data_IF_275774849896
#
_entry.id   IF_275774849896
#
_cell.length_a   1.000
_cell.length_b   1.000
_cell.length_c   1.000
_cell.angle_alpha   90.00
_cell.angle_beta   90.00
_cell.angle_gamma   90.00
#
_symmetry.space_group_name_H-M   'P 1'
#
loop_
_entity.id
_entity.type
_entity.pdbx_description
1 polymer ?
#
# COMPACT_ATOMS: atom_id res chain seq x y z
N UNK A 1 23.94 4.63 3.19
CA UNK A 1 23.45 3.79 2.11
C UNK A 1 21.86 4.13 2.44
N UNK A 2 21.47 5.11 0.85
CA UNK A 2 20.63 5.89 0.91
C UNK A 2 19.63 4.90 0.42
N UNK A 3 18.45 3.91 1.61
CA UNK A 3 17.69 3.53 1.58
C UNK A 3 16.54 3.92 0.81
N UNK A 4 16.46 3.87 -0.28
CA UNK A 4 15.32 3.85 -1.39
C UNK A 4 14.14 3.64 -0.89
N UNK A 5 13.15 4.00 -0.34
CA UNK A 5 11.84 3.47 0.14
C UNK A 5 11.29 4.24 -1.16
N UNK A 6 11.09 3.60 -2.06
CA UNK A 6 10.16 3.78 -3.49
C UNK A 6 8.84 4.11 -3.13
N UNK A 7 8.68 4.52 -2.03
CA UNK A 7 6.90 4.58 -1.72
C UNK A 7 7.26 4.75 0.31
N UNK A 8 7.07 6.73 0.89
CA UNK A 8 6.48 7.23 1.60
C UNK A 8 6.21 5.95 2.77
N UNK A 9 6.15 5.94 4.10
CA UNK A 9 5.47 5.08 4.79
C UNK A 9 4.04 5.66 4.92
N UNK A 10 4.01 7.48 5.06
CA UNK A 10 2.53 7.68 4.72
C UNK A 10 1.90 7.67 3.49
N UNK A 11 2.97 7.02 2.49
CA UNK A 11 2.02 6.36 1.20
C UNK A 11 1.14 5.11 1.51
N UNK A 12 1.85 4.21 1.80
CA UNK A 12 1.56 3.13 2.24
C UNK A 12 0.62 3.11 3.62
N UNK A 13 0.57 3.51 4.39
CA UNK A 13 -0.62 3.26 5.18
C UNK A 13 -1.76 4.09 4.92
N UNK A 14 -1.72 5.07 4.13
CA UNK A 14 -2.88 5.99 3.07
C UNK A 14 -3.30 4.37 2.02
N UNK A 15 -2.54 3.54 1.85
CA UNK A 15 -3.21 2.98 0.70
C UNK A 15 -4.03 1.65 1.75
N UNK A 16 -3.30 1.06 3.22
CA UNK A 16 -3.64 0.05 3.80
C UNK A 16 -5.03 0.84 4.74
N UNK A 17 -5.18 1.80 5.26
CA UNK A 17 -6.66 2.38 5.70
C UNK A 17 -7.52 2.64 4.58
N UNK A 18 -7.14 3.21 3.16
CA UNK A 18 -8.83 2.52 2.17
C UNK A 18 -8.57 1.32 2.52
N UNK A 19 -7.84 0.31 2.13
CA UNK A 19 -8.45 -1.18 1.92
C UNK A 19 -9.57 -1.10 3.22
N UNK A 20 -8.64 -0.75 4.67
CA UNK A 20 -9.73 -1.10 5.42
C UNK A 20 -11.17 -0.57 6.05
N UNK A 21 -10.85 1.10 5.30
CA UNK A 21 -12.21 1.78 4.81
C UNK A 21 -13.29 0.56 3.46
N UNK A 22 -12.79 -0.24 3.18
CA UNK A 22 -13.31 -1.01 2.57
C UNK A 22 -13.43 -1.28 0.65
N UNK A 23 -12.31 -0.75 0.31
CA UNK A 23 -11.53 -0.31 -0.84
C UNK A 23 -10.82 -1.73 -0.78
N UNK A 24 -10.96 -2.40 -2.27
CA UNK A 24 -10.14 -3.61 -2.78
C UNK A 24 -8.91 -3.62 -3.74
N UNK A 25 -7.69 -4.56 -2.73
CA UNK A 25 -6.82 -4.14 -3.18
C UNK A 25 -6.31 -4.39 -4.88
N UNK A 26 -7.37 -4.74 -5.81
CA UNK A 26 -7.61 -4.49 -7.11
C UNK A 26 -7.35 -3.29 -7.48
N UNK A 27 -8.45 -2.19 -7.10
CA UNK A 27 -8.55 -0.75 -7.18
C UNK A 27 -7.85 -0.20 -7.00
N UNK A 28 -7.17 -0.34 -5.74
CA UNK A 28 -5.67 0.18 -5.05
C UNK A 28 -4.41 0.18 -6.17
N UNK A 29 -4.49 -1.32 -6.22
CA UNK A 29 -3.14 -1.20 -7.40
C UNK A 29 -3.44 -0.54 -8.65
N UNK A 30 -4.97 -0.68 -9.46
CA UNK A 30 -5.06 -0.31 -10.94
C UNK A 30 -4.95 1.64 -10.65
N UNK A 31 -5.19 2.07 -9.45
CA UNK A 31 -5.08 3.67 -9.49
C UNK A 31 -4.20 4.18 -8.89
N UNK A 32 -3.27 3.34 -7.61
CA UNK A 32 -2.04 4.08 -7.38
C UNK A 32 -0.90 3.56 -8.10
N UNK A 33 -0.84 2.47 -9.29
CA UNK A 33 0.08 1.78 -10.20
C UNK A 33 1.05 1.09 -8.89
N UNK A 34 0.22 0.34 -7.85
CA UNK A 34 0.75 -0.44 -7.09
C UNK A 34 0.66 -2.14 -7.24
N UNK A 35 1.70 -2.69 -7.24
CA UNK A 35 1.34 -4.30 -6.97
C UNK A 35 0.56 -4.75 -6.02
N UNK A 36 -0.15 -5.84 -6.57
CA UNK A 36 -1.10 -6.49 -5.07
C UNK A 36 -0.16 -7.03 -3.99
N UNK A 37 0.75 -7.97 -4.44
CA UNK A 37 1.74 -8.06 -3.72
C UNK A 37 2.86 -7.09 -2.93
N UNK A 38 2.76 -5.69 -3.22
CA UNK A 38 3.32 -4.85 -2.43
C UNK A 38 2.15 -4.46 -1.02
N UNK A 39 1.17 -4.17 -2.15
CA UNK A 39 -0.29 -3.54 -0.65
C UNK A 39 -0.56 -5.08 0.23
N UNK A 40 -0.65 -6.02 -0.41
CA UNK A 40 -0.87 -7.37 -0.08
C UNK A 40 0.17 -7.31 1.88
N UNK A 41 1.81 -7.01 1.48
CA UNK A 41 2.77 -6.84 2.34
C UNK A 41 2.58 -5.68 3.04
N UNK A 42 1.92 -4.66 2.81
CA UNK A 42 1.61 -3.56 3.42
C UNK A 42 0.46 -3.32 4.69
N UNK A 43 -0.63 -3.88 4.02
CA UNK A 43 -1.34 -4.70 4.48
C UNK A 43 -0.95 -5.55 6.17
N UNK A 44 -0.54 -6.42 5.59
CA UNK A 44 0.54 -6.83 6.86
C UNK A 44 1.34 -6.52 7.63
N UNK A 45 2.04 -5.60 7.33
CA UNK A 45 2.77 -5.05 8.48
C UNK A 45 1.86 -3.79 9.21
N UNK A 46 1.12 -3.15 8.79
CA UNK A 46 0.26 -2.42 9.30
C UNK A 46 -1.17 -2.66 9.81
N UNK A 47 -1.55 -3.98 9.77
CA UNK A 47 -2.23 -4.59 10.24
C UNK A 47 -2.19 -5.02 11.49
#
# INVERSE_FOLDING_TARGET
MSGFKRYDEDFKQSLVNLYQTGKTQTELCKDYGVSSSALAKWIKQYS
#
